data_IF_878870638475
#
_entry.id   IF_878870638475
#
_cell.length_a   1.000
_cell.length_b   1.000
_cell.length_c   1.000
_cell.angle_alpha   90.00
_cell.angle_beta   90.00
_cell.angle_gamma   90.00
#
_symmetry.space_group_name_H-M   'P 1'
#
loop_
_entity.id
_entity.type
_entity.pdbx_description
1 polymer ?
2 non-polymer ?
3 non-polymer ?
4 non-polymer ?
5 water ?
#
# COMPACT_ATOMS: atom_id res chain seq x y z
N UNK A 10 15.09 -3.80 0.88
CA UNK A 10 15.28 -2.36 0.76
C UNK A 10 14.19 -1.77 -0.14
N UNK A 11 12.99 -1.64 0.41
CA UNK A 11 11.87 -1.17 -0.38
C UNK A 11 11.92 0.34 -0.60
N UNK A 12 12.56 1.09 0.31
CA UNK A 12 12.69 2.53 0.12
C UNK A 12 13.57 2.88 -1.08
N UNK A 13 14.44 1.96 -1.51
CA UNK A 13 15.29 2.22 -2.67
C UNK A 13 14.55 2.04 -3.99
N UNK A 14 13.43 1.33 -4.01
CA UNK A 14 12.67 1.21 -5.24
C UNK A 14 11.83 2.48 -5.47
N UNK A 15 11.39 2.66 -6.72
CA UNK A 15 10.62 3.81 -7.07
C UNK A 15 9.25 3.81 -6.41
N UNK A 16 8.46 4.85 -6.72
CA UNK A 16 7.17 5.04 -6.06
C UNK A 16 6.00 4.28 -6.67
N UNK A 17 6.19 3.58 -7.79
CA UNK A 17 5.09 2.88 -8.42
C UNK A 17 4.93 1.43 -8.03
N UNK A 18 3.99 1.15 -7.12
CA UNK A 18 3.71 -0.20 -6.68
C UNK A 18 2.41 -0.67 -7.32
N UNK A 19 2.36 -1.95 -7.69
CA UNK A 19 1.25 -2.50 -8.47
C UNK A 19 0.69 -3.73 -7.78
N UNK A 20 -0.60 -3.71 -7.47
CA UNK A 20 -1.31 -4.92 -7.07
C UNK A 20 -1.42 -5.87 -8.25
N UNK A 21 -1.20 -7.17 -7.98
CA UNK A 21 -1.45 -8.21 -8.97
C UNK A 21 -2.10 -9.39 -8.26
N UNK A 22 -3.35 -9.74 -8.61
CA UNK A 22 -3.98 -10.91 -8.00
C UNK A 22 -3.10 -12.15 -8.16
N UNK A 23 -2.92 -12.88 -7.06
CA UNK A 23 -1.99 -14.00 -7.07
C UNK A 23 -2.54 -15.24 -7.77
N UNK A 24 -3.84 -15.27 -8.07
CA UNK A 24 -4.37 -16.33 -8.91
C UNK A 24 -4.21 -16.03 -10.40
N UNK A 25 -3.32 -15.12 -10.77
CA UNK A 25 -3.03 -14.81 -12.17
C UNK A 25 -1.53 -14.92 -12.45
N UNK A 26 -0.93 -16.10 -12.25
CA UNK A 26 0.53 -16.22 -12.41
C UNK A 26 1.00 -15.90 -13.82
N UNK A 27 0.13 -16.00 -14.82
CA UNK A 27 0.50 -15.62 -16.18
C UNK A 27 0.80 -14.14 -16.30
N UNK A 28 0.39 -13.32 -15.32
CA UNK A 28 0.62 -11.89 -15.37
C UNK A 28 1.74 -11.43 -14.45
N UNK A 29 2.37 -12.33 -13.70
CA UNK A 29 3.38 -11.91 -12.73
C UNK A 29 4.56 -11.23 -13.42
N UNK A 30 5.04 -11.82 -14.52
CA UNK A 30 6.21 -11.27 -15.20
C UNK A 30 5.92 -9.88 -15.74
N UNK A 31 4.72 -9.68 -16.30
CA UNK A 31 4.37 -8.37 -16.81
C UNK A 31 4.21 -7.35 -15.68
N UNK A 32 3.67 -7.78 -14.54
CA UNK A 32 3.57 -6.88 -13.41
C UNK A 32 4.95 -6.44 -12.93
N UNK A 33 5.90 -7.38 -12.85
CA UNK A 33 7.24 -7.04 -12.40
C UNK A 33 7.94 -6.09 -13.37
N UNK A 34 7.74 -6.29 -14.68
CA UNK A 34 8.36 -5.41 -15.66
C UNK A 34 7.76 -4.01 -15.61
N UNK A 35 6.47 -3.90 -15.27
CA UNK A 35 5.79 -2.59 -15.30
C UNK A 35 6.05 -1.76 -14.06
N UNK A 36 6.19 -2.38 -12.90
CA UNK A 36 6.13 -1.67 -11.64
C UNK A 36 7.49 -1.65 -10.94
N UNK A 37 7.62 -0.73 -9.98
CA UNK A 37 8.80 -0.72 -9.12
C UNK A 37 8.75 -1.86 -8.10
N UNK A 38 7.57 -2.08 -7.51
CA UNK A 38 7.34 -3.14 -6.54
C UNK A 38 6.00 -3.77 -6.88
N UNK A 39 5.93 -5.11 -6.84
CA UNK A 39 4.69 -5.83 -7.07
C UNK A 39 4.13 -6.27 -5.72
N UNK A 40 2.83 -6.03 -5.52
CA UNK A 40 2.10 -6.57 -4.37
C UNK A 40 1.30 -7.76 -4.88
N UNK A 41 1.80 -8.97 -4.68
CA UNK A 41 1.03 -10.16 -5.02
C UNK A 41 -0.10 -10.29 -3.99
N UNK A 42 -1.33 -10.40 -4.47
CA UNK A 42 -2.51 -10.21 -3.64
C UNK A 42 -3.18 -11.55 -3.38
N UNK A 43 -3.28 -11.93 -2.10
CA UNK A 43 -4.10 -13.05 -1.69
C UNK A 43 -5.44 -12.63 -1.09
N UNK A 44 -5.67 -11.32 -0.91
CA UNK A 44 -6.89 -10.82 -0.27
C UNK A 44 -7.90 -10.40 -1.33
N UNK A 45 -8.37 -9.14 -1.30
CA UNK A 45 -9.60 -8.80 -2.00
C UNK A 45 -9.49 -8.90 -3.51
N UNK A 46 -8.28 -8.94 -4.07
CA UNK A 46 -8.16 -9.13 -5.51
C UNK A 46 -8.47 -10.54 -5.99
N UNK A 47 -8.54 -11.52 -5.09
CA UNK A 47 -8.74 -12.92 -5.44
C UNK A 47 -10.04 -13.42 -4.81
N UNK A 48 -10.89 -14.05 -5.61
CA UNK A 48 -12.15 -14.58 -5.10
C UNK A 48 -11.89 -15.69 -4.09
N UNK A 49 -12.80 -15.79 -3.10
CA UNK A 49 -12.64 -16.76 -2.02
C UNK A 49 -12.37 -18.16 -2.55
N UNK A 50 -13.10 -18.56 -3.60
CA UNK A 50 -12.91 -19.89 -4.18
C UNK A 50 -11.58 -20.04 -4.91
N UNK A 51 -10.93 -18.93 -5.25
CA UNK A 51 -9.67 -18.96 -6.00
C UNK A 51 -8.45 -18.82 -5.10
N UNK A 52 -8.64 -18.62 -3.81
CA UNK A 52 -7.50 -18.35 -2.93
C UNK A 52 -6.58 -19.57 -2.79
N UNK A 53 -7.08 -20.81 -2.71
CA UNK A 53 -6.14 -21.95 -2.74
C UNK A 53 -5.28 -21.97 -3.99
N UNK A 54 -5.86 -21.76 -5.17
CA UNK A 54 -5.07 -21.73 -6.39
C UNK A 54 -4.04 -20.60 -6.34
N UNK A 55 -4.41 -19.45 -5.79
CA UNK A 55 -3.49 -18.33 -5.72
C UNK A 55 -2.31 -18.65 -4.80
N UNK A 56 -2.55 -19.36 -3.70
CA UNK A 56 -1.46 -19.79 -2.83
C UNK A 56 -0.51 -20.74 -3.54
N UNK A 57 -1.01 -21.58 -4.43
CA UNK A 57 -0.12 -22.46 -5.19
C UNK A 57 0.71 -21.66 -6.19
N UNK A 58 0.09 -20.73 -6.90
CA UNK A 58 0.84 -19.89 -7.82
C UNK A 58 1.90 -19.07 -7.09
N UNK A 59 1.61 -18.67 -5.85
CA UNK A 59 2.59 -17.95 -5.06
C UNK A 59 3.86 -18.77 -4.89
N UNK A 60 3.71 -20.07 -4.60
CA UNK A 60 4.86 -20.95 -4.47
C UNK A 60 5.47 -21.27 -5.83
N UNK A 61 4.64 -21.44 -6.86
CA UNK A 61 5.10 -21.99 -8.12
C UNK A 61 5.77 -20.96 -9.02
N UNK A 62 5.36 -19.70 -8.94
CA UNK A 62 5.80 -18.66 -9.87
C UNK A 62 6.43 -17.52 -9.07
N UNK A 63 7.69 -17.64 -8.69
CA UNK A 63 8.32 -16.60 -7.85
C UNK A 63 8.70 -15.36 -8.64
N UNK A 64 8.61 -14.24 -7.94
CA UNK A 64 9.16 -12.96 -8.36
C UNK A 64 10.31 -12.60 -7.43
N UNK A 65 11.06 -11.57 -7.80
CA UNK A 65 12.18 -11.09 -6.99
C UNK A 65 11.68 -10.69 -5.60
N UNK A 66 12.07 -11.42 -4.55
CA UNK A 66 11.59 -11.08 -3.19
C UNK A 66 12.07 -9.73 -2.69
N UNK A 67 13.10 -9.15 -3.30
CA UNK A 67 13.51 -7.80 -2.94
C UNK A 67 12.59 -6.73 -3.51
N UNK A 68 11.72 -7.08 -4.46
CA UNK A 68 10.83 -6.12 -5.11
C UNK A 68 9.38 -6.57 -5.08
N UNK A 69 9.01 -7.45 -4.14
CA UNK A 69 7.70 -8.06 -4.08
C UNK A 69 7.21 -8.12 -2.65
N UNK A 70 5.97 -7.72 -2.44
CA UNK A 70 5.26 -7.79 -1.16
C UNK A 70 4.05 -8.69 -1.38
N UNK A 71 3.64 -9.42 -0.33
CA UNK A 71 2.47 -10.29 -0.45
C UNK A 71 1.39 -9.73 0.46
N UNK A 72 0.24 -9.35 -0.12
CA UNK A 72 -0.89 -8.96 0.70
C UNK A 72 -1.62 -10.22 1.17
N UNK A 73 -1.59 -10.46 2.47
CA UNK A 73 -2.26 -11.62 3.08
C UNK A 73 -3.66 -11.23 3.49
N UNK A 74 -4.40 -12.15 4.09
CA UNK A 74 -5.74 -11.83 4.55
C UNK A 74 -5.70 -11.30 6.00
N UNK A 75 -6.85 -10.82 6.47
CA UNK A 75 -6.88 -10.06 7.72
C UNK A 75 -6.64 -10.95 8.95
N UNK A 76 -6.20 -10.31 10.04
CA UNK A 76 -5.92 -11.03 11.27
C UNK A 76 -7.15 -11.79 11.75
N UNK A 77 -6.90 -12.96 12.32
CA UNK A 77 -7.97 -13.79 12.86
C UNK A 77 -8.73 -14.62 11.84
N UNK A 78 -8.49 -14.43 10.55
CA UNK A 78 -9.23 -15.19 9.55
C UNK A 78 -8.55 -16.53 9.27
N UNK A 79 -9.36 -17.52 8.93
CA UNK A 79 -8.79 -18.79 8.47
C UNK A 79 -7.93 -18.59 7.23
N UNK A 80 -8.31 -17.64 6.37
CA UNK A 80 -7.52 -17.40 5.16
C UNK A 80 -6.10 -16.94 5.50
N UNK A 81 -5.95 -16.05 6.49
CA UNK A 81 -4.59 -15.62 6.83
C UNK A 81 -3.74 -16.80 7.30
N UNK A 82 -4.33 -17.73 8.04
CA UNK A 82 -3.59 -18.90 8.48
C UNK A 82 -3.12 -19.73 7.30
N UNK A 83 -3.99 -19.92 6.30
CA UNK A 83 -3.57 -20.65 5.10
C UNK A 83 -2.52 -19.87 4.32
N UNK A 84 -2.65 -18.53 4.27
CA UNK A 84 -1.66 -17.70 3.61
C UNK A 84 -0.27 -17.89 4.20
N UNK A 85 -0.17 -17.83 5.54
CA UNK A 85 1.16 -17.93 6.15
C UNK A 85 1.77 -19.31 5.94
N UNK A 86 0.94 -20.35 5.89
CA UNK A 86 1.45 -21.67 5.54
C UNK A 86 2.02 -21.68 4.14
N UNK A 87 1.29 -21.11 3.18
CA UNK A 87 1.79 -21.04 1.81
C UNK A 87 3.09 -20.24 1.73
N UNK A 88 3.18 -19.12 2.48
CA UNK A 88 4.36 -18.28 2.44
C UNK A 88 5.61 -18.97 2.97
N UNK A 89 5.45 -19.99 3.81
CA UNK A 89 6.61 -20.71 4.33
C UNK A 89 7.40 -21.37 3.20
N UNK A 90 6.73 -21.74 2.12
CA UNK A 90 7.42 -22.31 0.98
C UNK A 90 7.85 -21.28 -0.05
N UNK A 91 8.07 -20.03 0.39
CA UNK A 91 8.52 -18.96 -0.49
C UNK A 91 9.70 -18.25 0.16
N UNK A 92 10.30 -17.33 -0.61
CA UNK A 92 11.35 -16.46 -0.10
C UNK A 92 10.85 -15.07 0.23
N UNK A 93 9.54 -14.85 0.27
CA UNK A 93 9.01 -13.53 0.57
C UNK A 93 9.13 -13.26 2.05
N UNK A 94 9.56 -12.05 2.38
CA UNK A 94 9.78 -11.67 3.76
C UNK A 94 8.90 -10.52 4.21
N UNK A 95 8.20 -9.85 3.28
CA UNK A 95 7.39 -8.68 3.61
C UNK A 95 5.95 -8.94 3.21
N UNK A 96 5.03 -8.72 4.15
CA UNK A 96 3.61 -8.91 3.89
C UNK A 96 2.88 -7.61 4.13
N UNK A 97 1.77 -7.46 3.43
CA UNK A 97 0.84 -6.37 3.65
C UNK A 97 -0.38 -6.89 4.41
N UNK A 98 -0.70 -6.26 5.54
CA UNK A 98 -1.79 -6.68 6.41
C UNK A 98 -3.01 -5.82 6.17
N UNK A 99 -4.08 -6.35 5.57
CA UNK A 99 -5.29 -5.55 5.35
C UNK A 99 -6.10 -5.47 6.64
N UNK A 100 -7.00 -4.48 6.68
CA UNK A 100 -7.81 -4.22 7.86
C UNK A 100 -6.96 -4.21 9.13
N UNK A 101 -5.77 -3.63 9.04
CA UNK A 101 -4.87 -3.61 10.19
C UNK A 101 -5.49 -2.75 11.30
N UNK A 102 -5.65 -3.33 12.50
CA UNK A 102 -6.42 -2.65 13.55
C UNK A 102 -5.74 -2.59 14.91
N UNK A 103 -4.60 -3.23 15.09
CA UNK A 103 -3.92 -3.13 16.38
C UNK A 103 -2.45 -3.46 16.18
N UNK A 104 -1.63 -3.00 17.13
CA UNK A 104 -0.24 -3.46 17.15
C UNK A 104 -0.16 -4.97 17.28
N UNK A 105 -1.08 -5.58 18.04
CA UNK A 105 -0.99 -7.02 18.25
C UNK A 105 -1.15 -7.79 16.93
N UNK A 106 -2.01 -7.29 16.03
CA UNK A 106 -2.15 -7.93 14.72
C UNK A 106 -0.86 -7.86 13.92
N UNK A 107 -0.10 -6.79 14.09
CA UNK A 107 1.19 -6.69 13.41
C UNK A 107 2.20 -7.61 14.07
N UNK A 108 2.24 -7.59 15.41
CA UNK A 108 3.25 -8.35 16.15
C UNK A 108 3.09 -9.84 15.91
N UNK A 109 1.86 -10.33 15.70
CA UNK A 109 1.72 -11.76 15.49
C UNK A 109 2.24 -12.22 14.13
N UNK A 110 2.66 -11.30 13.26
CA UNK A 110 3.27 -11.64 11.99
C UNK A 110 4.80 -11.66 12.05
N UNK A 111 5.40 -11.30 13.19
CA UNK A 111 6.84 -11.42 13.36
C UNK A 111 7.25 -12.86 13.03
N UNK A 112 8.45 -13.08 12.46
CA UNK A 112 9.51 -12.10 12.21
C UNK A 112 9.47 -11.48 10.82
N UNK A 113 8.30 -11.54 10.17
CA UNK A 113 8.15 -10.89 8.87
C UNK A 113 8.14 -9.38 9.03
N UNK A 114 8.52 -8.68 7.95
CA UNK A 114 8.27 -7.24 7.85
C UNK A 114 6.83 -7.01 7.39
N UNK A 115 6.21 -5.95 7.92
CA UNK A 115 4.77 -5.76 7.73
C UNK A 115 4.51 -4.35 7.20
N UNK A 116 3.76 -4.27 6.11
CA UNK A 116 3.12 -3.03 5.68
C UNK A 116 1.68 -3.09 6.16
N UNK A 117 1.31 -2.24 7.11
CA UNK A 117 -0.04 -2.24 7.65
C UNK A 117 -0.95 -1.41 6.76
N UNK A 118 -2.04 -2.01 6.30
CA UNK A 118 -3.03 -1.30 5.46
C UNK A 118 -4.19 -0.94 6.39
N UNK A 119 -4.25 0.33 6.75
CA UNK A 119 -5.32 0.86 7.59
C UNK A 119 -6.48 1.26 6.69
N UNK A 120 -7.65 0.65 6.92
CA UNK A 120 -8.81 0.85 6.07
C UNK A 120 -10.09 0.64 6.86
N UNK A 121 -10.04 0.87 8.17
CA UNK A 121 -11.20 0.82 9.06
C UNK A 121 -11.04 1.91 10.10
N UNK A 122 -12.15 2.28 10.75
CA UNK A 122 -12.09 3.33 11.76
C UNK A 122 -11.16 2.94 12.90
N UNK A 123 -11.21 1.67 13.34
CA UNK A 123 -10.37 1.28 14.46
C UNK A 123 -8.89 1.38 14.10
N UNK A 124 -8.54 1.02 12.86
CA UNK A 124 -7.15 1.19 12.45
C UNK A 124 -6.71 2.64 12.40
N UNK A 125 -7.61 3.53 11.97
CA UNK A 125 -7.29 4.97 11.98
C UNK A 125 -7.09 5.48 13.40
N UNK A 126 -7.96 5.07 14.32
CA UNK A 126 -7.86 5.50 15.72
C UNK A 126 -6.57 5.00 16.34
N UNK A 127 -6.10 3.82 15.95
CA UNK A 127 -4.91 3.18 16.51
C UNK A 127 -3.70 3.27 15.60
N UNK A 128 -3.68 4.21 14.64
CA UNK A 128 -2.63 4.22 13.62
C UNK A 128 -1.23 4.36 14.22
N UNK A 129 -1.07 5.23 15.24
CA UNK A 129 0.25 5.43 15.82
C UNK A 129 0.77 4.16 16.48
N UNK A 130 -0.10 3.44 17.21
CA UNK A 130 0.30 2.17 17.81
C UNK A 130 0.67 1.13 16.75
N UNK A 131 -0.07 1.11 15.64
CA UNK A 131 0.22 0.19 14.55
C UNK A 131 1.57 0.54 13.91
N UNK A 132 1.80 1.82 13.65
CA UNK A 132 3.06 2.26 13.04
C UNK A 132 4.25 1.93 13.95
N UNK A 133 4.09 2.09 15.26
CA UNK A 133 5.18 1.91 16.20
C UNK A 133 5.54 0.45 16.43
N UNK A 134 4.68 -0.50 16.05
CA UNK A 134 4.98 -1.91 16.31
C UNK A 134 6.27 -2.32 15.61
N UNK A 135 7.07 -3.15 16.28
CA UNK A 135 8.40 -3.48 15.78
C UNK A 135 8.41 -4.05 14.37
N UNK A 136 7.51 -4.94 13.95
CA UNK A 136 7.58 -5.46 12.58
C UNK A 136 7.21 -4.45 11.49
N UNK A 137 6.58 -3.33 11.83
CA UNK A 137 6.08 -2.42 10.80
C UNK A 137 7.22 -1.78 10.04
N UNK A 138 7.16 -1.85 8.70
CA UNK A 138 8.05 -1.07 7.85
C UNK A 138 7.29 -0.09 6.98
N UNK A 139 5.96 -0.14 6.95
CA UNK A 139 5.19 0.79 6.14
C UNK A 139 3.74 0.87 6.56
N UNK A 140 3.12 2.01 6.26
CA UNK A 140 1.70 2.24 6.49
C UNK A 140 1.07 2.61 5.16
N UNK A 141 -0.05 1.97 4.84
CA UNK A 141 -0.90 2.34 3.71
C UNK A 141 -2.29 2.64 4.25
N UNK A 142 -3.07 3.41 3.51
CA UNK A 142 -4.49 3.56 3.83
C UNK A 142 -5.31 3.14 2.62
N UNK A 143 -6.54 2.70 2.90
CA UNK A 143 -7.43 2.22 1.87
C UNK A 143 -8.77 2.92 1.92
N UNK A 144 -9.03 3.82 0.98
CA UNK A 144 -10.24 4.65 1.06
C UNK A 144 -11.52 3.84 0.94
N UNK A 145 -11.51 2.76 0.15
CA UNK A 145 -12.78 2.12 -0.21
C UNK A 145 -13.30 1.25 0.93
N UNK A 146 -12.44 0.38 1.48
CA UNK A 146 -12.82 -0.36 2.69
C UNK A 146 -13.09 0.58 3.86
N UNK A 147 -12.38 1.71 3.95
CA UNK A 147 -12.64 2.66 5.03
C UNK A 147 -14.09 3.12 4.97
N UNK A 148 -14.51 3.63 3.82
CA UNK A 148 -15.88 4.11 3.70
C UNK A 148 -16.86 2.97 3.84
N UNK A 149 -16.55 1.81 3.26
CA UNK A 149 -17.45 0.67 3.38
C UNK A 149 -17.68 0.29 4.84
N UNK A 150 -16.60 0.21 5.62
CA UNK A 150 -16.74 -0.26 7.00
C UNK A 150 -17.36 0.81 7.90
N UNK A 151 -17.19 2.10 7.56
CA UNK A 151 -17.90 3.16 8.28
C UNK A 151 -19.40 3.12 8.05
N UNK A 152 -19.85 2.42 7.00
CA UNK A 152 -21.24 2.42 6.62
C UNK A 152 -21.63 3.39 5.53
N UNK A 153 -20.65 4.03 4.87
CA UNK A 153 -20.94 5.00 3.82
C UNK A 153 -20.97 4.36 2.44
N UNK A 154 -21.11 5.23 1.42
CA UNK A 154 -21.36 4.77 0.05
C UNK A 154 -20.38 5.30 -1.00
N UNK A 155 -19.50 6.23 -0.68
CA UNK A 155 -18.50 6.69 -1.65
C UNK A 155 -17.37 7.41 -0.92
N UNK A 156 -16.15 7.20 -1.41
CA UNK A 156 -14.98 7.87 -0.84
C UNK A 156 -14.72 9.24 -1.45
N UNK A 157 -15.39 9.59 -2.55
CA UNK A 157 -15.06 10.80 -3.30
C UNK A 157 -16.32 11.60 -3.61
N UNK A 158 -16.14 12.91 -3.67
CA UNK A 158 -17.19 13.81 -4.11
C UNK A 158 -17.34 13.72 -5.63
N UNK A 159 -18.29 14.50 -6.15
CA UNK A 159 -18.61 14.45 -7.57
C UNK A 159 -17.39 14.77 -8.44
N UNK A 160 -16.55 15.71 -8.00
CA UNK A 160 -15.38 16.11 -8.77
C UNK A 160 -14.18 15.19 -8.59
N UNK A 161 -14.34 14.04 -7.93
CA UNK A 161 -13.23 13.12 -7.72
C UNK A 161 -12.38 13.38 -6.49
N UNK A 162 -12.60 14.48 -5.78
CA UNK A 162 -11.82 14.78 -4.59
C UNK A 162 -12.28 13.92 -3.42
N UNK A 163 -11.33 13.51 -2.57
CA UNK A 163 -11.69 12.70 -1.42
C UNK A 163 -12.66 13.43 -0.50
N UNK A 164 -13.58 12.68 0.09
CA UNK A 164 -14.41 13.23 1.15
C UNK A 164 -13.56 13.46 2.40
N UNK A 165 -14.07 14.25 3.34
CA UNK A 165 -13.22 14.75 4.42
C UNK A 165 -12.70 13.63 5.32
N UNK A 166 -13.52 12.61 5.62
CA UNK A 166 -13.02 11.58 6.53
C UNK A 166 -11.91 10.78 5.84
N UNK A 167 -11.96 10.69 4.51
CA UNK A 167 -10.86 10.06 3.77
C UNK A 167 -9.59 10.91 3.85
N UNK A 168 -9.71 12.23 3.64
CA UNK A 168 -8.57 13.13 3.80
C UNK A 168 -7.99 13.02 5.20
N UNK A 169 -8.86 12.91 6.21
CA UNK A 169 -8.42 12.78 7.60
C UNK A 169 -7.58 11.53 7.79
N UNK A 170 -8.04 10.37 7.29
CA UNK A 170 -7.28 9.13 7.47
C UNK A 170 -5.99 9.16 6.66
N UNK A 171 -6.02 9.75 5.45
CA UNK A 171 -4.82 9.88 4.64
C UNK A 171 -3.72 10.62 5.40
N UNK A 172 -4.07 11.78 5.96
CA UNK A 172 -3.11 12.53 6.76
C UNK A 172 -2.67 11.73 7.99
N UNK A 173 -3.62 11.04 8.62
CA UNK A 173 -3.30 10.24 9.81
C UNK A 173 -2.22 9.21 9.48
N UNK A 174 -2.37 8.52 8.37
CA UNK A 174 -1.41 7.46 8.00
C UNK A 174 -0.06 8.06 7.63
N UNK A 175 -0.06 9.18 6.90
CA UNK A 175 1.21 9.83 6.57
C UNK A 175 1.96 10.24 7.82
N UNK A 176 1.25 10.84 8.79
CA UNK A 176 1.90 11.28 10.03
C UNK A 176 2.34 10.08 10.87
N UNK A 177 1.50 9.04 10.97
CA UNK A 177 1.88 7.89 11.79
C UNK A 177 3.10 7.20 11.21
N UNK A 178 3.13 7.02 9.88
CA UNK A 178 4.28 6.40 9.25
C UNK A 178 5.55 7.21 9.50
N UNK A 179 5.49 8.51 9.22
CA UNK A 179 6.68 9.35 9.33
C UNK A 179 7.15 9.49 10.76
N UNK A 180 6.23 9.45 11.72
CA UNK A 180 6.62 9.57 13.13
C UNK A 180 7.51 8.41 13.56
N UNK A 181 7.37 7.26 12.92
CA UNK A 181 8.13 6.07 13.31
C UNK A 181 9.06 5.58 12.21
N UNK A 182 9.39 6.46 11.26
CA UNK A 182 10.36 6.15 10.23
C UNK A 182 9.92 5.09 9.24
N UNK A 183 8.62 4.95 9.01
CA UNK A 183 8.06 3.95 8.11
C UNK A 183 7.80 4.54 6.73
N UNK A 184 7.72 3.67 5.74
CA UNK A 184 7.23 4.06 4.43
C UNK A 184 5.76 4.48 4.52
N UNK A 185 5.39 5.48 3.71
CA UNK A 185 4.01 5.96 3.62
C UNK A 185 3.50 5.67 2.22
N UNK A 186 2.43 4.88 2.12
CA UNK A 186 1.84 4.48 0.84
C UNK A 186 0.45 5.11 0.70
N UNK A 187 0.22 5.80 -0.42
CA UNK A 187 -1.06 6.46 -0.68
C UNK A 187 -2.03 5.48 -1.34
N UNK A 188 -3.33 5.72 -1.14
CA UNK A 188 -4.42 4.85 -1.58
C UNK A 188 -4.51 4.79 -3.11
N UNK A 189 -5.17 3.72 -3.61
CA UNK A 189 -5.25 3.45 -5.04
C UNK A 189 -6.29 4.35 -5.69
N UNK A 190 -6.07 4.65 -6.96
CA UNK A 190 -7.01 5.40 -7.79
C UNK A 190 -7.79 4.36 -8.59
N UNK A 191 -9.02 4.06 -8.15
CA UNK A 191 -9.78 2.98 -8.77
C UNK A 191 -10.21 3.29 -10.20
N UNK A 192 -10.40 4.56 -10.54
CA UNK A 192 -10.80 4.93 -11.91
C UNK A 192 -9.57 4.89 -12.80
N UNK A 193 -9.34 3.74 -13.43
CA UNK A 193 -8.10 3.50 -14.18
C UNK A 193 -7.95 4.51 -15.31
N UNK A 194 -9.03 4.78 -16.05
CA UNK A 194 -8.92 5.67 -17.20
C UNK A 194 -8.84 7.13 -16.79
N UNK A 195 -9.06 7.47 -15.52
CA UNK A 195 -8.98 8.84 -15.02
C UNK A 195 -7.50 9.20 -14.75
N UNK A 196 -6.75 9.34 -15.84
CA UNK A 196 -5.33 9.67 -15.74
C UNK A 196 -5.14 11.06 -15.14
N UNK A 197 -6.00 12.02 -15.53
CA UNK A 197 -5.89 13.37 -15.00
C UNK A 197 -6.04 13.37 -13.48
N UNK A 198 -7.03 12.65 -12.96
CA UNK A 198 -7.24 12.59 -11.53
C UNK A 198 -6.09 11.91 -10.80
N UNK A 199 -5.57 10.82 -11.38
CA UNK A 199 -4.41 10.17 -10.78
C UNK A 199 -3.20 11.07 -10.79
N UNK A 200 -2.99 11.80 -11.89
CA UNK A 200 -1.88 12.73 -11.98
C UNK A 200 -1.91 13.74 -10.85
N UNK A 201 -3.06 14.37 -10.62
CA UNK A 201 -3.19 15.35 -9.54
C UNK A 201 -3.01 14.71 -8.18
N UNK A 202 -3.57 13.51 -8.00
CA UNK A 202 -3.53 12.85 -6.71
C UNK A 202 -2.12 12.43 -6.32
N UNK A 203 -1.36 11.88 -7.27
CA UNK A 203 -0.01 11.43 -6.98
C UNK A 203 0.94 12.61 -6.80
N UNK A 204 0.74 13.67 -7.59
CA UNK A 204 1.47 14.92 -7.35
C UNK A 204 1.20 15.45 -5.96
N UNK A 205 -0.08 15.48 -5.55
CA UNK A 205 -0.43 15.88 -4.19
C UNK A 205 0.29 15.01 -3.16
N UNK A 206 0.30 13.70 -3.38
CA UNK A 206 0.88 12.79 -2.40
C UNK A 206 2.39 13.00 -2.30
N UNK A 207 3.07 13.09 -3.45
CA UNK A 207 4.51 13.34 -3.47
C UNK A 207 4.85 14.66 -2.81
N UNK A 208 4.01 15.67 -3.01
CA UNK A 208 4.28 17.00 -2.45
C UNK A 208 4.32 17.01 -0.93
N UNK A 209 3.53 16.16 -0.26
CA UNK A 209 3.51 16.15 1.20
C UNK A 209 4.40 15.07 1.80
N UNK A 210 5.05 14.24 0.98
CA UNK A 210 6.01 13.29 1.48
C UNK A 210 5.58 11.82 1.51
N UNK A 211 4.47 11.45 0.87
CA UNK A 211 4.24 10.04 0.60
C UNK A 211 5.42 9.47 -0.18
N UNK A 212 5.72 8.20 0.07
CA UNK A 212 6.82 7.51 -0.59
C UNK A 212 6.37 6.71 -1.80
N UNK A 213 5.10 6.31 -1.85
CA UNK A 213 4.60 5.35 -2.81
C UNK A 213 3.17 5.72 -3.14
N UNK A 214 2.79 5.61 -4.41
CA UNK A 214 1.38 5.54 -4.77
C UNK A 214 1.10 4.14 -5.28
N UNK A 215 0.16 3.46 -4.64
CA UNK A 215 -0.18 2.10 -5.04
C UNK A 215 -1.18 2.15 -6.19
N UNK A 216 -0.96 1.29 -7.18
CA UNK A 216 -1.76 1.24 -8.40
C UNK A 216 -2.45 -0.11 -8.53
N UNK A 217 -3.55 -0.14 -9.29
CA UNK A 217 -4.24 -1.38 -9.59
C UNK A 217 -4.20 -1.73 -11.08
N UNK A 218 -3.49 -0.94 -11.90
CA UNK A 218 -3.37 -1.26 -13.31
C UNK A 218 -2.00 -0.77 -13.79
N UNK A 219 -1.29 -1.55 -14.61
CA UNK A 219 0.07 -1.15 -14.99
C UNK A 219 0.14 0.15 -15.76
N UNK A 220 -0.92 0.54 -16.50
CA UNK A 220 -0.95 1.85 -17.15
C UNK A 220 -0.77 3.00 -16.16
N UNK A 221 -1.10 2.79 -14.88
CA UNK A 221 -0.99 3.86 -13.89
C UNK A 221 0.45 4.11 -13.45
N UNK A 222 1.35 3.15 -13.65
CA UNK A 222 2.72 3.29 -13.15
C UNK A 222 3.46 4.47 -13.78
N UNK A 223 3.45 4.64 -15.12
CA UNK A 223 4.16 5.81 -15.67
C UNK A 223 3.61 7.13 -15.16
N UNK A 224 2.31 7.22 -14.90
CA UNK A 224 1.74 8.46 -14.39
C UNK A 224 2.28 8.74 -12.98
N UNK A 225 2.39 7.70 -12.17
CA UNK A 225 2.88 7.86 -10.80
C UNK A 225 4.35 8.24 -10.78
N UNK A 226 5.18 7.54 -11.58
CA UNK A 226 6.60 7.87 -11.59
C UNK A 226 6.82 9.31 -12.04
N UNK A 227 6.08 9.75 -13.05
CA UNK A 227 6.23 11.13 -13.52
C UNK A 227 5.75 12.13 -12.49
N UNK A 228 4.66 11.79 -11.77
CA UNK A 228 4.12 12.70 -10.78
C UNK A 228 5.11 12.91 -9.62
N UNK A 229 5.85 11.87 -9.27
CA UNK A 229 6.81 11.96 -8.18
C UNK A 229 8.11 12.65 -8.59
N UNK A 230 8.14 13.28 -9.76
CA UNK A 230 9.25 14.13 -10.17
C UNK A 230 8.78 15.57 -10.28
N UNK A 231 9.53 16.52 -9.74
CA UNK A 231 9.09 17.93 -9.80
C UNK A 231 9.12 18.47 -11.22
N UNK A 232 8.29 19.49 -11.45
CA UNK A 232 8.23 20.15 -12.75
C UNK A 232 9.53 20.88 -13.09
N UNK A 258 8.99 36.99 -0.02
CA UNK A 258 9.09 35.61 0.46
C UNK A 258 10.36 35.37 1.30
N UNK A 259 10.15 34.82 2.50
CA UNK A 259 11.25 34.46 3.39
C UNK A 259 11.65 33.01 3.16
N UNK A 260 12.97 32.77 3.10
CA UNK A 260 13.52 31.43 2.97
C UNK A 260 14.19 31.06 4.29
N UNK A 261 13.70 30.00 4.93
CA UNK A 261 14.30 29.44 6.13
C UNK A 261 14.93 28.08 5.78
N UNK A 262 15.55 27.47 6.79
CA UNK A 262 16.20 26.18 6.57
C UNK A 262 15.27 25.11 5.99
N UNK A 263 14.04 24.92 6.46
CA UNK A 263 13.19 23.89 5.82
C UNK A 263 12.89 24.14 4.34
N UNK A 264 12.71 25.40 3.92
CA UNK A 264 12.43 25.66 2.51
C UNK A 264 13.60 25.24 1.64
N UNK A 265 14.83 25.34 2.15
CA UNK A 265 15.98 24.78 1.43
C UNK A 265 15.93 23.26 1.39
N UNK A 266 15.42 22.62 2.44
CA UNK A 266 15.23 21.17 2.41
C UNK A 266 14.20 20.78 1.35
N UNK A 267 13.12 21.56 1.23
CA UNK A 267 12.16 21.35 0.14
C UNK A 267 12.86 21.38 -1.21
N UNK A 268 13.70 22.39 -1.44
CA UNK A 268 14.41 22.50 -2.71
C UNK A 268 15.33 21.30 -2.93
N UNK A 269 16.03 20.86 -1.87
CA UNK A 269 16.90 19.70 -1.98
C UNK A 269 16.10 18.43 -2.23
N UNK A 270 14.94 18.29 -1.59
CA UNK A 270 14.06 17.16 -1.85
C UNK A 270 13.61 17.11 -3.31
N UNK A 271 13.26 18.28 -3.87
CA UNK A 271 12.88 18.31 -5.28
C UNK A 271 13.99 17.82 -6.18
N UNK A 272 15.23 18.24 -5.91
CA UNK A 272 16.35 17.81 -6.75
C UNK A 272 16.61 16.32 -6.64
N UNK A 273 16.22 15.70 -5.52
CA UNK A 273 16.45 14.28 -5.27
C UNK A 273 15.23 13.43 -5.64
X LIG B 1 -9.25 -2.92 1.03
X LIG C 1 -17.04 14.10 4.95
X LIG C 1 -16.26 13.37 5.64
X LIG C 1 -16.86 14.55 3.78
X LIG C 1 -18.41 14.48 5.64
X LIG D 1 -0.96 -7.12 -15.71
X LIG D 1 -1.94 -7.77 -15.25
X LIG D 1 -0.75 -6.75 -16.90
X LIG D 1 0.14 -6.75 -14.66
X LIG E 1 -8.09 -3.55 -3.89
X LIG E 1 -8.28 -4.19 -2.82
X LIG E 1 -8.45 -2.39 -4.18
X LIG E 1 -7.30 -4.30 -5.03
X LIG F 1 -8.94 -0.32 -0.22
X LIG F 1 -9.90 -0.92 0.43
X LIG F 1 -9.13 0.90 -0.65
X LIG F 1 -7.73 -1.01 -0.45
X LIG F 1 -7.63 -2.24 -0.06
X LIG F 1 -6.55 -0.37 -1.13
X LIG G 1 -12.93 7.01 -8.47
X LIG G 1 -12.97 5.90 -7.80
X LIG G 1 -14.04 7.59 -8.86
X LIG G 1 -11.70 7.61 -8.78
X LIG G 1 -10.59 6.92 -8.68
X LIG G 1 -11.69 9.04 -9.24
#
# INVERSE_FOLDING_TARGET
MAHHHHHHMNLRAAGPGWLFCPADRPERFAKAAAAADVVILDLEDGVAEAQKPAARNALRDTPLDPERTVVRINAGGTADQARDLEALAGTAYTTVMLPKAESAAQVIELAPRDVIALVETARGAVCAAEIAAADPTVGMMWGAEDLIATLGGSSSRRADGAYRDVARHVRSTILLAASAFGRLALDAVHLDILDVEGLQEEARDAAAVGFDVTVCIHPSQIPVVRKAYRPSHEKLAWARRVLAASRSERGAFAFEGQMVDSPVLTHAETMLRRAGEATSE
MG MG
ACT C O OXT CH3
ACT C O OXT CH3
ACT C O OXT CH3
PYR C O OXT CA O3 CB
PYR C O OXT CA O3 CB
#
